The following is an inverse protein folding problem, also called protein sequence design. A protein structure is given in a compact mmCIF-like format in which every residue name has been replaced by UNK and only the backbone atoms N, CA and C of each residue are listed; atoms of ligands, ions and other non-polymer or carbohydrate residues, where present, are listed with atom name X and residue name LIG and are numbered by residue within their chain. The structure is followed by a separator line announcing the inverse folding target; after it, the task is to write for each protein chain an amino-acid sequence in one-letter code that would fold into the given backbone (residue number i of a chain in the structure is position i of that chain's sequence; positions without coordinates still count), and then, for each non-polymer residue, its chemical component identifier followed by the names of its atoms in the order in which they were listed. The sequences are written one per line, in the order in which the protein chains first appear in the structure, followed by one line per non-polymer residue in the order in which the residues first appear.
data_IF_301464173890
#
_entry.id   IF_301464173890
#
_cell.length_a   1.000
_cell.length_b   1.000
_cell.length_c   1.000
_cell.angle_alpha   90.00
_cell.angle_beta   90.00
_cell.angle_gamma   90.00
#
_symmetry.space_group_name_H-M   'P 1'
#
loop_
_entity.id
_entity.type
_entity.pdbx_description
1 polymer ?
#
# COMPACT_ATOMS: atom_id res chain seq x y z
N UNK A 1 -4.11 -6.55 6.44
CA UNK A 1 -2.85 -6.89 6.10
C UNK A 1 -2.72 -7.88 4.96
N UNK A 2 -4.14 -8.71 4.47
CA UNK A 2 -4.27 -9.70 3.07
C UNK A 2 -4.85 -9.28 1.89
N UNK A 3 -5.03 -8.25 1.59
CA UNK A 3 -5.48 -7.38 0.81
C UNK A 3 -4.22 -6.54 0.17
N UNK A 4 -3.50 -5.73 0.70
CA UNK A 4 -2.50 -5.10 0.21
C UNK A 4 -1.57 -6.27 -0.54
N UNK A 5 -0.91 -7.09 0.59
CA UNK A 5 -0.03 -8.33 0.08
C UNK A 5 -0.80 -8.56 -1.38
N UNK A 6 -2.01 -9.21 -1.44
CA UNK A 6 -2.35 -9.47 -2.82
C UNK A 6 -1.92 -7.98 -3.92
N UNK A 7 -2.40 -6.86 -3.79
CA UNK A 7 -2.42 -5.98 -4.69
C UNK A 7 -0.80 -5.62 -5.47
N UNK A 8 0.17 -6.05 -3.98
CA UNK A 8 1.56 -5.89 -4.47
C UNK A 8 2.13 -7.18 -5.07
N UNK A 9 1.90 -8.27 -4.83
CA UNK A 9 1.81 -9.81 -5.41
C UNK A 9 1.24 -9.65 -6.94
N UNK A 10 0.49 -8.75 -7.03
CA UNK A 10 0.16 -8.78 -9.04
C UNK A 10 0.81 -7.85 -9.61
N UNK A 11 1.28 -7.29 -8.95
CA UNK A 11 2.51 -5.87 -9.58
C UNK A 11 3.90 -7.00 -9.45
N UNK A 12 4.40 -8.09 -8.74
CA UNK A 12 5.40 -8.57 -8.89
C UNK A 12 5.01 -9.97 -10.02
N UNK A 13 4.05 -10.65 -9.59
CA UNK A 13 3.47 -11.23 -11.09
C UNK A 13 3.90 -11.16 -11.90
N UNK A 14 3.14 -9.67 -12.59
CA UNK A 14 3.28 -8.90 -14.07
C UNK A 14 4.95 -8.54 -14.40
N UNK A 15 5.51 -8.11 -13.18
CA UNK A 15 7.10 -8.20 -13.43
C UNK A 15 7.77 -8.99 -13.55
N UNK A 16 7.47 -10.31 -13.25
CA UNK A 16 8.23 -11.71 -13.31
C UNK A 16 7.98 -11.60 -14.30
N UNK A 17 6.84 -11.63 -15.06
CA UNK A 17 6.93 -11.64 -16.76
C UNK A 17 7.68 -11.06 -17.54
N UNK A 18 7.79 -10.09 -17.06
CA UNK A 18 9.23 -9.39 -17.93
C UNK A 18 10.44 -9.59 -17.67
N UNK A 19 10.28 -9.64 -16.21
CA UNK A 19 11.68 -10.18 -15.58
C UNK A 19 11.76 -11.67 -15.70
N UNK A 20 12.53 -12.03 -15.81
CA UNK A 20 12.44 -13.64 -15.61
C UNK A 20 12.41 -14.31 -14.26
N UNK A 21 13.06 -13.60 -13.21
CA UNK A 21 13.52 -13.55 -11.99
C UNK A 21 11.91 -12.77 -11.15
N UNK A 22 11.67 -13.86 -10.40
CA UNK A 22 10.20 -13.42 -8.72
C UNK A 22 11.38 -12.38 -8.00
N UNK A 23 11.31 -11.05 -8.11
CA UNK A 23 11.64 -9.92 -6.91
C UNK A 23 10.49 -9.48 -5.79
N UNK A 24 9.75 -10.55 -4.84
CA UNK A 24 9.08 -10.21 -4.49
C UNK A 24 9.81 -9.16 -2.54
N UNK A 25 11.12 -10.08 -2.57
CA UNK A 25 11.83 -9.11 -1.42
C UNK A 25 12.10 -7.36 -1.85
N UNK A 26 11.99 -7.22 -2.74
CA UNK A 26 12.22 -5.84 -3.26
C UNK A 26 11.42 -4.92 -3.46
N UNK A 27 10.30 -5.60 -3.82
CA UNK A 27 8.96 -4.56 -3.52
C UNK A 27 8.75 -4.42 -2.23
N UNK A 28 8.43 -5.79 -1.56
CA UNK A 28 8.14 -6.12 0.03
C UNK A 28 8.87 -4.91 0.63
N UNK A 29 10.40 -4.87 0.62
CA UNK A 29 11.17 -4.29 1.18
C UNK A 29 11.16 -2.34 0.94
N UNK A 30 10.98 -2.09 -0.31
CA UNK A 30 10.20 -0.80 -0.62
C UNK A 30 9.23 -0.21 -0.06
N UNK A 31 8.31 -0.85 -0.21
CA UNK A 31 7.00 -0.56 0.69
C UNK A 31 7.15 -0.35 2.14
N UNK A 32 7.78 -1.29 2.67
CA UNK A 32 8.14 -1.29 4.38
C UNK A 32 9.12 -0.40 4.73
N UNK A 33 9.93 0.05 3.72
CA UNK A 33 10.86 1.29 4.05
C UNK A 33 10.28 2.67 3.66
N UNK A 34 9.03 2.84 3.43
CA UNK A 34 8.45 3.92 2.98
C UNK A 34 7.20 3.74 3.97
N UNK A 35 6.90 2.88 4.46
CA UNK A 35 5.27 2.74 5.12
C UNK A 35 5.99 3.21 6.49
N UNK A 36 6.92 1.96 7.29
CA UNK A 36 6.89 2.80 8.06
C UNK A 36 7.60 3.97 8.95
N UNK A 37 8.44 4.35 8.03
CA UNK A 37 8.54 6.08 8.79
C UNK A 37 7.29 6.77 8.22
N UNK A 38 6.66 6.77 7.98
CA UNK A 38 5.43 7.11 7.29
C UNK A 38 4.25 7.10 8.38
N UNK A 39 4.41 5.97 8.98
CA UNK A 39 3.60 5.74 10.30
C UNK A 39 4.00 6.40 11.55
N UNK A 40 5.72 6.29 11.44
CA UNK A 40 6.43 6.86 12.78
C UNK A 40 6.14 8.65 12.81
N UNK A 41 6.17 9.14 10.83
CA UNK A 41 6.41 10.45 11.24
C UNK A 41 4.70 10.98 11.79
N UNK A 42 3.34 10.38 11.39
CA UNK A 42 2.51 10.67 11.43
C UNK A 42 2.03 10.55 13.21
N UNK A 43 2.62 9.91 13.72
CA UNK A 43 2.16 9.53 15.16
C UNK A 43 3.13 10.90 16.03
N UNK A 44 4.25 10.97 15.31
CA UNK A 44 5.00 12.67 15.76
C UNK A 44 4.22 13.98 15.46
N UNK A 45 3.45 13.81 13.99
CA UNK A 45 2.88 14.99 14.03
C UNK A 45 1.38 15.19 14.93
N UNK A 46 1.43 14.29 15.26
CA UNK A 46 -0.14 14.05 15.82
C UNK A 46 -0.07 14.53 17.24
N UNK A 47 1.31 14.13 17.90
CA UNK A 47 1.86 14.60 19.28
C UNK A 47 1.77 16.17 19.27
N UNK A 48 2.78 16.71 18.47
CA UNK A 48 3.08 17.93 18.08
C UNK A 48 1.86 18.75 17.69
N UNK A 49 0.99 18.50 16.94
CA UNK A 49 -0.42 18.77 16.84
C UNK A 49 -1.04 19.11 18.48
N UNK A 50 -1.09 18.02 18.98
CA UNK A 50 -1.93 18.02 20.40
C UNK A 50 -1.21 19.15 21.73
N UNK A 51 0.03 18.92 20.99
CA UNK A 51 0.94 19.85 21.98
C UNK A 51 0.56 21.24 21.73
N UNK A 52 0.63 21.77 20.76
CA UNK A 52 0.55 22.92 20.08
C UNK A 52 -1.60 23.53 20.44
N UNK A 53 -2.28 22.81 20.46
CA UNK A 53 -3.58 23.32 20.52
C UNK A 53 -4.29 22.68 22.03
N UNK A 54 -3.95 21.98 22.56
CA UNK A 54 -4.49 21.60 23.74
C UNK A 54 -3.61 21.68 25.51
N UNK A 55 -2.41 21.90 25.15
CA UNK A 55 -1.65 22.58 26.45
C UNK A 55 -2.43 23.64 27.08
N UNK A 56 -3.26 24.71 26.67
CA UNK A 56 -3.61 25.88 27.34
C UNK A 56 -4.76 25.97 27.49
N UNK A 57 -5.82 24.68 27.29
CA UNK A 57 -7.31 24.88 27.83
C UNK A 57 -7.61 23.86 28.82
N UNK A 58 -8.01 24.35 29.76
CA UNK A 58 -8.84 24.02 30.91
C UNK A 58 -10.66 23.67 30.52
N UNK A 59 -10.83 23.90 29.25
CA UNK A 59 -12.33 24.11 28.61
C UNK A 59 -11.82 24.21 27.18
N UNK A 60 -11.77 23.37 26.80
CA UNK A 60 -11.24 23.60 25.10
C UNK A 60 -12.61 24.54 24.39
N UNK A 61 -12.25 25.63 24.06
CA UNK A 61 -12.50 26.50 22.68
C UNK A 61 -13.36 25.52 21.93
N UNK A 62 -14.71 26.32 20.98
CA UNK A 62 -15.09 25.69 20.02
C UNK A 62 -14.68 25.41 19.06
N UNK A 63 -13.77 26.60 18.35
CA UNK A 63 -12.53 26.35 17.62
C UNK A 63 -11.61 25.02 17.60
N UNK A 64 -10.99 25.05 18.65
CA UNK A 64 -10.31 23.69 19.11
C UNK A 64 -10.58 22.20 19.19
N UNK A 65 -11.73 22.04 19.37
CA UNK A 65 -12.54 20.98 18.45
C UNK A 65 -12.72 20.69 17.43
N UNK A 66 -13.25 21.99 17.00
CA UNK A 66 -13.75 21.73 15.34
C UNK A 66 -12.00 21.70 14.64
N UNK A 67 -11.33 22.28 15.06
CA UNK A 67 -9.62 22.19 14.39
C UNK A 67 -9.11 20.48 14.58
N UNK A 68 -9.47 20.06 15.91
CA UNK A 68 -9.07 18.34 15.63
C UNK A 68 -9.93 17.39 15.43
N UNK A 69 -10.78 17.61 15.09
CA UNK A 69 -11.94 16.97 14.31
C UNK A 69 -11.29 16.97 12.54
N UNK A 70 -11.02 18.31 12.41
CA UNK A 70 -10.86 18.17 10.59
C UNK A 70 -9.26 17.28 10.68
N UNK A 71 -8.36 17.83 11.61
CA UNK A 71 -7.06 16.88 11.67
C UNK A 71 -7.30 15.25 11.49
N UNK A 72 -8.46 14.98 12.56
CA UNK A 72 -8.53 13.31 13.01
C UNK A 72 -9.36 12.92 11.56
N UNK A 73 -10.08 13.78 11.10
CA UNK A 73 -11.14 13.34 10.04
C UNK A 73 -11.00 13.64 8.90
N UNK A 74 -11.29 14.91 9.03
CA UNK A 74 -10.38 15.67 7.39
C UNK A 74 -9.22 14.94 6.44
N UNK A 75 -8.25 15.14 7.63
CA UNK A 75 -6.98 14.61 6.70
C UNK A 75 -6.87 13.36 6.14
N UNK A 76 -7.23 12.17 7.15
CA UNK A 76 -7.41 11.14 6.59
C UNK A 76 -8.84 10.93 5.33
N UNK A 77 -9.59 11.73 5.54
CA UNK A 77 -10.63 11.28 4.60
C UNK A 77 -10.35 11.83 2.72
N UNK A 78 -9.18 13.33 3.15
CA UNK A 78 -8.65 13.43 1.58
C UNK A 78 -8.00 12.72 0.91
N UNK A 79 -6.83 12.00 1.90
CA UNK A 79 -5.71 11.15 1.64
C UNK A 79 -6.90 9.41 0.88
N UNK A 80 -7.43 9.14 2.11
CA UNK A 80 -8.14 7.75 1.57
C UNK A 80 -9.08 8.18 -0.11
N UNK A 81 -9.64 9.35 -0.38
CA UNK A 81 -10.44 9.97 -1.52
C UNK A 81 -9.17 9.85 -2.51
N UNK A 82 -7.96 10.60 -2.03
CA UNK A 82 -6.26 10.52 -3.54
C UNK A 82 -6.28 9.01 -3.67
N UNK A 83 -5.79 7.93 -2.64
CA UNK A 83 -5.80 6.39 -3.12
C UNK A 83 -6.89 5.85 -3.95
N UNK A 84 -8.27 6.42 -3.52
CA UNK A 84 -9.43 5.97 -4.40
C UNK A 84 -9.00 6.31 -5.77
N UNK A 85 -9.12 7.55 -6.06
CA UNK A 85 -8.82 8.27 -7.33
C UNK A 85 -7.51 7.29 -8.17
N UNK A 86 -6.59 7.21 -7.53
CA UNK A 86 -5.20 6.55 -7.73
C UNK A 86 -5.58 4.85 -8.47
N UNK A 87 -6.56 4.49 -7.59
CA UNK A 87 -6.54 2.93 -7.86
C UNK A 87 -7.68 2.91 -8.82
N UNK A 88 -8.84 3.89 -9.16
CA UNK A 88 -9.14 3.98 -10.44
C UNK A 88 -8.66 3.42 -11.45
N UNK A 89 -7.29 4.52 -11.57
CA UNK A 89 -6.55 4.56 -12.35
C UNK A 89 -5.87 3.06 -12.98
N UNK A 90 -5.85 2.50 -11.78
CA UNK A 90 -4.74 0.89 -11.81
C UNK A 90 -4.96 0.50 -13.11
N UNK A 91 -3.95 -0.16 -13.89
CA UNK A 91 -4.55 -0.99 -14.72
C UNK A 91 -4.07 -2.20 -14.89
N UNK A 92 -4.16 -2.71 -13.78
CA UNK A 92 -4.17 -4.17 -14.26
C UNK A 92 -5.61 -4.19 -12.87
N UNK A 93 -6.37 -4.80 -14.21
CA UNK A 93 -8.14 -5.22 -13.40
C UNK A 93 -8.76 -5.94 -14.78
N UNK A 94 -9.24 -6.66 -13.97
CA UNK A 94 -10.47 -7.38 -15.14
C UNK A 94 -9.35 -8.46 -15.90
N UNK A 95 -9.60 -8.60 -17.48
CA UNK A 95 -9.20 -9.56 -18.61
C UNK A 95 -7.49 -9.36 -18.42
N UNK A 96 -6.62 -8.07 -18.07
CA UNK A 96 -5.40 -7.86 -18.00
C UNK A 96 -4.66 -8.87 -16.86
N UNK A 97 -5.42 -8.79 -15.50
CA UNK A 97 -5.01 -9.48 -14.72
C UNK A 97 -5.79 -11.39 -14.85
N UNK A 98 -6.26 -11.37 -15.43
CA UNK A 98 -6.25 -12.98 -15.57
C UNK A 98 -5.60 -13.63 -16.31
N UNK A 99 -5.06 -12.75 -17.88
CA UNK A 99 -3.97 -12.89 -18.46
C UNK A 99 -2.85 -13.13 -17.95
N UNK A 100 -2.47 -12.39 -16.73
CA UNK A 100 -1.25 -12.31 -16.39
C UNK A 100 -0.91 -13.42 -15.22
N UNK A 101 -2.41 -13.88 -14.51
CA UNK A 101 -2.41 -15.12 -13.84
C UNK A 101 -2.19 -16.65 -15.05
N UNK A 102 -2.86 -16.65 -15.81
CA UNK A 102 -2.13 -17.50 -16.45
C UNK A 102 -0.92 -17.49 -17.09
N UNK A 103 -0.82 -16.90 -17.32
CA UNK A 103 0.82 -16.41 -18.10
C UNK A 103 1.97 -16.94 -17.03
N UNK A 104 1.68 -16.65 -15.83
CA UNK A 104 2.55 -16.98 -14.69
C UNK A 104 2.58 -18.65 -14.22
N UNK A 105 1.30 -18.60 -14.14
CA UNK A 105 0.87 -20.38 -13.90
C UNK A 105 1.75 -21.40 -15.20
N UNK A 106 1.59 -20.63 -16.59
CA UNK A 106 2.08 -21.84 -17.33
C UNK A 106 3.99 -21.55 -17.60
N UNK A 107 4.49 -20.59 -17.00
CA UNK A 107 5.90 -20.74 -16.65
C UNK A 107 6.24 -21.38 -15.28
N UNK A 108 5.01 -21.56 -14.48
CA UNK A 108 5.78 -22.25 -13.45
C UNK A 108 5.42 -24.05 -13.80
N UNK A 109 4.30 -24.25 -14.12
CA UNK A 109 4.32 -25.49 -14.48
C UNK A 109 5.16 -26.21 -15.70
N UNK A 110 6.09 -25.28 -16.73
CA UNK A 110 6.70 -25.46 -17.56
C UNK A 110 7.77 -26.09 -16.90
N UNK A 111 8.33 -24.54 -16.23
CA UNK A 111 9.91 -25.14 -15.29
C UNK A 111 9.53 -26.29 -14.41
N UNK A 112 9.09 -26.60 -13.85
CA UNK A 112 8.50 -27.94 -13.04
C UNK A 112 8.77 -29.32 -13.13
N UNK A 113 7.75 -29.58 -14.64
CA UNK A 113 8.45 -30.12 -15.98
C UNK A 113 9.86 -30.28 -16.59
N UNK A 114 10.48 -29.58 -16.84
CA UNK A 114 11.78 -29.35 -17.10
C UNK A 114 12.96 -29.64 -15.79
N UNK A 115 12.22 -29.32 -15.03
CA UNK A 115 13.27 -30.20 -13.59
C UNK A 115 13.06 -31.58 -13.41
N UNK A 116 12.00 -32.14 -13.71
CA UNK A 116 11.55 -33.34 -13.49
C UNK A 116 12.51 -34.09 -14.54
N UNK A 117 12.54 -33.63 -15.88
CA UNK A 117 13.37 -34.37 -16.94
C UNK A 117 14.73 -34.47 -16.59
N UNK A 118 15.54 -33.69 -15.75
CA UNK A 118 16.91 -33.83 -15.66
C UNK A 118 17.27 -34.02 -14.18
N UNK A 119 16.42 -35.38 -13.86
CA UNK A 119 17.03 -36.13 -13.06
C UNK A 119 16.25 -37.62 -13.23
#
# INVERSE_FOLDING_TARGET
MMYENTLLGRIVDADELKMIKRREGMFFGTKNFITKPANSLGVFYLATMLEAYLIEVESPSATALTSLNVVLFGWPLLVIIGCFLLYLKFPLKGKRLEEVKKKVFEKHEKNDKRSQDLT
#
